data_IF_708582867951
#
_entry.id   IF_708582867951
#
_cell.length_a   1.000
_cell.length_b   1.000
_cell.length_c   1.000
_cell.angle_alpha   90.00
_cell.angle_beta   90.00
_cell.angle_gamma   90.00
#
_symmetry.space_group_name_H-M   'P 1'
#
loop_
_entity.id
_entity.type
_entity.pdbx_description
1 polymer ?
#
# COMPACT_ATOMS: atom_id res chain seq x y z
N UNK A 1 5.58 20.17 -11.44
CA UNK A 1 6.90 19.12 -10.99
C UNK A 1 8.37 19.03 -12.38
N UNK A 2 9.21 19.31 -12.11
CA UNK A 2 10.19 18.72 -13.29
C UNK A 2 10.49 17.34 -12.97
N UNK A 3 10.63 16.48 -14.02
CA UNK A 3 11.03 15.02 -14.30
C UNK A 3 12.30 14.54 -13.22
N UNK A 4 12.88 15.16 -13.03
CA UNK A 4 14.44 15.28 -12.66
C UNK A 4 14.36 15.97 -11.22
N UNK A 5 13.51 16.34 -10.43
CA UNK A 5 13.60 16.62 -9.03
C UNK A 5 13.66 15.44 -8.12
N UNK A 6 14.96 15.48 -7.47
CA UNK A 6 14.84 14.00 -6.28
C UNK A 6 13.85 14.35 -4.73
N UNK A 7 13.11 13.81 -4.55
CA UNK A 7 12.39 13.80 -3.53
C UNK A 7 13.09 12.61 -2.60
N UNK A 8 14.05 12.83 -1.40
CA UNK A 8 14.39 12.50 -0.61
C UNK A 8 12.98 12.10 0.35
N UNK A 9 13.28 10.77 0.80
CA UNK A 9 12.41 10.10 1.62
C UNK A 9 13.01 9.03 2.57
N UNK A 10 12.45 8.43 3.59
CA UNK A 10 12.45 7.66 4.12
C UNK A 10 11.29 6.87 4.75
N UNK A 11 11.59 5.34 5.13
CA UNK A 11 10.30 4.77 5.90
C UNK A 11 10.34 5.25 6.92
N UNK A 12 9.05 5.78 7.80
CA UNK A 12 9.18 6.15 9.17
C UNK A 12 8.72 4.58 10.15
N UNK A 13 7.59 4.59 9.59
CA UNK A 13 6.47 3.30 9.99
C UNK A 13 6.29 2.26 9.18
N UNK A 14 6.67 1.22 9.87
CA UNK A 14 5.41 -0.30 9.47
C UNK A 14 4.40 -0.67 10.12
N UNK A 15 2.91 -0.42 9.98
CA UNK A 15 2.53 -0.98 10.52
C UNK A 15 1.08 -2.86 9.89
N UNK A 16 1.25 -3.42 10.44
CA UNK A 16 0.03 -4.65 10.33
C UNK A 16 -0.87 -4.07 10.79
N UNK A 17 -2.43 -3.30 10.64
CA UNK A 17 -3.00 -3.02 10.83
C UNK A 17 -4.54 -3.92 10.74
N UNK A 18 -4.55 -4.99 10.55
CA UNK A 18 -5.49 -6.15 9.66
C UNK A 18 -4.64 -7.21 9.57
N UNK A 19 -4.74 -8.75 10.39
CA UNK A 19 -4.21 -9.65 9.22
C UNK A 19 -5.76 -10.97 10.66
N UNK A 20 -5.92 -11.26 9.37
CA UNK A 20 -7.10 -12.71 9.87
C UNK A 20 -6.56 -13.60 8.73
N UNK A 21 -6.98 -14.62 9.09
CA UNK A 21 -7.45 -16.09 8.95
C UNK A 21 -8.93 -16.57 8.98
N UNK A 22 -9.65 -16.59 8.02
CA UNK A 22 -10.82 -17.22 8.05
C UNK A 22 -11.19 -18.49 7.89
N UNK A 23 -10.80 -19.49 8.60
CA UNK A 23 -10.73 -20.89 7.88
C UNK A 23 -12.25 -21.14 7.72
N UNK A 24 -13.25 -20.90 7.87
CA UNK A 24 -14.35 -21.54 7.69
C UNK A 24 -15.30 -21.23 6.61
N UNK A 25 -14.19 -20.32 5.80
CA UNK A 25 -14.53 -19.60 4.30
C UNK A 25 -13.85 -20.47 3.46
N UNK A 26 -12.70 -20.82 3.86
CA UNK A 26 -11.75 -21.66 2.82
C UNK A 26 -12.69 -22.79 2.23
N UNK A 27 -12.30 -23.29 1.27
CA UNK A 27 -12.65 -24.74 0.78
C UNK A 27 -11.27 -25.47 -0.20
N UNK A 28 -10.74 -26.36 0.02
CA UNK A 28 -9.92 -26.53 -1.24
C UNK A 28 -10.50 -26.89 -2.26
N UNK A 29 -9.45 -26.87 -3.45
CA UNK A 29 -10.50 -26.96 -4.42
C UNK A 29 -11.19 -25.95 -5.51
N UNK A 30 -11.54 -24.59 -4.36
CA UNK A 30 -12.26 -24.14 -4.95
C UNK A 30 -11.21 -23.00 -6.01
N UNK A 31 -12.00 -22.25 -7.03
CA UNK A 31 -11.01 -20.87 -7.36
C UNK A 31 -11.00 -19.74 -6.09
N UNK A 32 -9.63 -19.11 -5.87
CA UNK A 32 -9.19 -18.30 -5.26
C UNK A 32 -9.27 -17.08 -6.01
N UNK A 33 -9.72 -16.10 -5.69
CA UNK A 33 -9.67 -14.65 -5.89
C UNK A 33 -8.68 -14.22 -5.23
N UNK A 34 -7.84 -12.63 -5.70
CA UNK A 34 -7.08 -12.06 -4.84
C UNK A 34 -8.01 -10.27 -5.12
N UNK A 35 -8.04 -10.02 -4.23
CA UNK A 35 -8.59 -8.87 -4.20
C UNK A 35 -6.98 -7.72 -3.69
N UNK A 36 -7.56 -6.72 -4.43
CA UNK A 36 -6.23 -5.54 -3.66
C UNK A 36 -6.89 -4.02 -4.18
N UNK A 37 -6.16 -3.14 -3.01
CA UNK A 37 -6.16 -2.24 -3.27
C UNK A 37 -5.33 -0.85 -2.42
N UNK A 38 -5.49 0.13 -2.50
CA UNK A 38 -4.70 1.19 -2.07
C UNK A 38 -5.38 2.44 -1.33
N UNK A 39 -4.79 3.02 -0.33
CA UNK A 39 -5.37 3.87 0.43
C UNK A 39 -4.50 4.93 0.81
N UNK A 40 -4.34 6.52 0.51
CA UNK A 40 -2.95 7.27 0.41
C UNK A 40 -3.25 8.21 1.18
N UNK A 41 -2.96 8.44 2.22
CA UNK A 41 -2.50 10.06 3.56
C UNK A 41 -1.57 10.55 3.29
N UNK A 42 -1.66 12.11 4.00
CA UNK A 42 -0.88 12.67 4.08
C UNK A 42 -0.79 13.04 5.20
N UNK A 43 0.47 13.62 6.03
CA UNK A 43 -0.03 14.36 7.18
C UNK A 43 1.05 15.57 7.02
N UNK A 44 0.53 16.94 7.16
CA UNK A 44 1.21 18.11 6.84
C UNK A 44 1.90 18.75 8.18
N UNK A 45 1.70 18.06 9.48
CA UNK A 45 2.31 18.62 10.20
C UNK A 45 3.92 17.93 10.64
N UNK A 46 3.74 16.65 10.18
CA UNK A 46 5.17 15.72 10.10
C UNK A 46 5.87 15.59 8.71
N UNK A 47 5.21 15.99 7.47
CA UNK A 47 5.34 16.50 6.14
C UNK A 47 5.77 14.76 5.80
N UNK A 48 4.75 13.89 6.25
CA UNK A 48 4.92 12.32 5.78
C UNK A 48 3.80 12.15 5.30
N UNK A 49 3.89 10.89 4.26
CA UNK A 49 2.76 10.65 3.35
C UNK A 49 2.87 9.47 3.72
N UNK A 50 1.51 8.90 3.56
CA UNK A 50 1.07 7.24 4.36
C UNK A 50 0.46 6.67 2.57
N UNK A 51 1.10 4.88 2.72
CA UNK A 51 0.61 4.08 2.07
C UNK A 51 -0.23 2.86 2.90
N UNK A 52 -1.54 2.40 2.66
CA UNK A 52 -1.81 1.79 3.15
C UNK A 52 -2.36 0.74 1.92
N UNK A 53 -1.60 -0.57 1.71
CA UNK A 53 -2.47 -1.58 1.28
C UNK A 53 -2.83 -2.68 1.78
N UNK A 54 -3.92 -2.58 1.40
CA UNK A 54 -4.93 -4.12 1.68
C UNK A 54 -5.29 -4.87 0.40
N UNK A 55 -5.25 -6.41 0.76
CA UNK A 55 -5.56 -7.52 0.08
C UNK A 55 -6.40 -8.17 0.67
N UNK A 56 -7.13 -9.17 0.05
CA UNK A 56 -7.92 -10.31 0.42
C UNK A 56 -8.01 -11.44 -0.67
N UNK A 57 -7.61 -12.79 0.29
CA UNK A 57 -7.89 -13.86 -0.73
C UNK A 57 -9.30 -14.52 -0.61
N UNK A 58 -9.91 -15.24 -1.73
CA UNK A 58 -11.41 -15.16 -1.25
C UNK A 58 -11.91 -16.48 -1.84
N UNK A 59 -12.71 -17.20 -1.61
CA UNK A 59 -13.63 -18.52 -1.86
C UNK A 59 -15.03 -17.82 -2.15
N UNK A 60 -15.37 -18.57 -2.34
CA UNK A 60 -17.01 -18.69 -2.86
C UNK A 60 -18.10 -18.31 -1.57
N UNK A 61 -17.71 -18.60 -0.34
CA UNK A 61 -18.34 -18.18 0.79
C UNK A 61 -17.33 -16.85 1.04
N UNK A 62 -16.60 -16.19 0.54
CA UNK A 62 -16.12 -14.81 1.04
C UNK A 62 -14.52 -14.69 1.55
N UNK A 63 -14.20 -14.19 1.85
CA UNK A 63 -12.39 -13.76 2.67
C UNK A 63 -12.29 -15.16 3.53
N UNK A 64 -11.00 -15.41 3.49
CA UNK A 64 -10.48 -16.65 3.85
C UNK A 64 -9.01 -15.67 4.38
N UNK A 65 -8.02 -14.67 3.82
CA UNK A 65 -7.13 -14.24 4.20
C UNK A 65 -7.40 -13.10 4.10
N UNK A 66 -7.38 -11.59 5.07
CA UNK A 66 -7.32 -10.32 5.09
C UNK A 66 -5.84 -10.30 5.58
N UNK A 67 -5.20 -9.29 4.64
CA UNK A 67 -4.44 -8.29 5.53
C UNK A 67 -4.50 -6.80 4.93
N UNK A 68 -3.90 -6.22 5.74
CA UNK A 68 -3.99 -4.58 5.71
C UNK A 68 -2.77 -4.02 6.26
N UNK A 69 -2.09 -3.39 5.34
CA UNK A 69 -0.09 -3.18 6.15
C UNK A 69 -0.45 -1.56 5.17
N UNK A 70 0.14 -0.78 6.19
CA UNK A 70 0.83 0.54 5.93
C UNK A 70 1.95 0.94 6.24
N UNK A 71 2.28 1.80 5.01
CA UNK A 71 4.09 2.24 5.71
C UNK A 71 3.72 3.94 5.37
N UNK A 72 4.35 4.65 6.45
CA UNK A 72 3.89 5.77 6.41
C UNK A 72 5.74 6.32 6.14
N UNK A 73 6.18 7.39 4.91
CA UNK A 73 6.85 7.53 4.95
C UNK A 73 7.16 9.03 5.06
N UNK A 74 8.48 9.61 5.75
CA UNK A 74 8.94 11.26 6.20
C UNK A 74 9.36 11.59 4.99
N UNK A 75 8.93 12.71 4.38
CA UNK A 75 9.56 13.88 3.13
C UNK A 75 10.16 14.77 3.64
N UNK A 76 11.44 15.10 3.30
CA UNK A 76 12.37 16.18 3.73
C UNK A 76 11.62 17.39 3.58
N UNK A 77 11.58 18.11 4.48
CA UNK A 77 10.10 19.40 4.28
C UNK A 77 10.69 20.05 3.41
N UNK A 78 11.53 20.57 2.90
CA UNK A 78 12.12 21.26 1.32
C UNK A 78 11.38 20.17 0.15
N UNK A 79 11.36 19.34 0.15
CA UNK A 79 10.92 18.21 -1.17
C UNK A 79 9.16 18.39 -0.97
N UNK A 80 8.69 18.24 0.33
CA UNK A 80 7.49 18.27 0.75
C UNK A 80 6.68 19.64 0.25
N UNK A 81 6.91 20.54 0.66
CA UNK A 81 6.42 21.90 -0.03
C UNK A 81 6.40 22.37 -1.04
N UNK A 82 6.71 21.18 -1.62
CA UNK A 82 6.95 21.65 -3.38
C UNK A 82 5.22 20.77 -3.58
N UNK A 83 5.10 20.15 -2.58
CA UNK A 83 3.69 19.24 -3.38
C UNK A 83 2.39 19.97 -2.94
N UNK A 84 2.77 21.05 -2.09
CA UNK A 84 1.78 22.19 -2.25
C UNK A 84 1.49 23.35 -3.88
N UNK A 85 -0.15 23.12 -4.04
CA UNK A 85 0.03 24.41 -4.85
C UNK A 85 -0.85 25.18 -3.84
N UNK A 86 0.19 26.68 -4.22
CA UNK A 86 -0.28 27.80 -3.40
C UNK A 86 -1.70 28.37 -4.01
N UNK A 87 -2.08 28.01 -5.28
CA UNK A 87 -3.65 28.97 -5.93
C UNK A 87 -4.84 27.79 -5.42
N UNK A 88 -4.85 26.71 -5.06
CA UNK A 88 -5.55 26.04 -4.68
C UNK A 88 -5.35 25.25 -3.16
N UNK A 89 -4.34 25.73 -2.67
CA UNK A 89 -4.05 25.36 -1.29
C UNK A 89 -3.97 23.82 -0.93
N UNK A 90 -3.93 22.71 -1.92
CA UNK A 90 -3.61 21.60 -2.00
C UNK A 90 -2.68 21.35 -2.11
N UNK A 91 -2.23 19.90 -1.54
CA UNK A 91 -1.27 19.05 -2.05
C UNK A 91 -1.33 18.19 -3.05
N UNK A 92 -0.70 18.45 -4.07
CA UNK A 92 -0.85 17.49 -5.51
C UNK A 92 0.69 16.89 -5.55
N UNK A 93 0.50 15.25 -4.94
CA UNK A 93 1.54 14.25 -5.25
C UNK A 93 1.50 13.66 -6.66
N UNK A 94 2.86 13.69 -7.26
CA UNK A 94 2.64 12.74 -8.70
C UNK A 94 2.72 11.45 -8.34
N UNK A 95 1.56 11.06 -9.40
CA UNK A 95 1.33 9.53 -9.28
C UNK A 95 2.39 8.80 -9.72
N UNK A 96 3.33 8.89 -9.99
CA UNK A 96 4.79 8.32 -10.41
C UNK A 96 5.80 8.07 -8.92
N UNK A 97 5.57 9.14 -8.15
CA UNK A 97 6.10 9.08 -6.60
C UNK A 97 5.45 8.10 -5.71
N UNK A 98 4.10 8.25 -6.01
CA UNK A 98 2.94 7.18 -4.86
C UNK A 98 3.31 5.71 -5.99
N UNK A 99 3.43 5.74 -7.14
CA UNK A 99 3.70 4.19 -7.60
C UNK A 99 4.89 3.19 -7.01
N UNK A 100 6.36 4.57 -6.50
CA UNK A 100 7.41 4.00 -6.00
C UNK A 100 6.63 3.56 -4.41
N UNK A 101 6.35 4.87 -4.00
CA UNK A 101 5.80 4.02 -2.14
C UNK A 101 5.16 2.76 -2.07
N UNK A 102 4.10 2.86 -2.89
CA UNK A 102 3.23 1.87 -3.74
C UNK A 102 3.82 0.44 -3.63
N UNK A 103 4.73 0.44 -4.48
CA UNK A 103 5.95 -0.75 -4.80
C UNK A 103 6.51 -1.25 -3.55
N UNK A 104 6.92 -0.38 -2.75
CA UNK A 104 7.58 -0.61 -1.45
C UNK A 104 6.76 -1.15 -0.44
N UNK A 105 5.52 -0.51 -0.41
CA UNK A 105 4.86 -0.88 0.64
C UNK A 105 4.31 -2.77 0.02
N UNK A 106 3.91 -2.74 -0.77
CA UNK A 106 3.79 -4.15 -1.26
C UNK A 106 4.94 -5.10 -0.99
N UNK A 107 5.83 -4.17 -1.57
CA UNK A 107 6.79 -5.55 -1.05
C UNK A 107 6.99 -5.48 0.93
N UNK A 108 6.78 -5.00 1.58
CA UNK A 108 6.76 -5.28 3.01
C UNK A 108 5.91 -5.68 3.35
N UNK A 109 4.45 -5.40 2.07
CA UNK A 109 3.06 -6.85 3.06
C UNK A 109 2.91 -8.36 2.01
N UNK A 110 4.28 -8.34 1.19
CA UNK A 110 4.83 -9.37 0.85
C UNK A 110 5.22 -10.00 1.90
N UNK A 111 6.17 -9.71 2.65
CA UNK A 111 7.43 -10.26 3.60
C UNK A 111 6.01 -10.58 4.89
N UNK A 112 5.51 -9.30 5.00
CA UNK A 112 4.18 -9.99 6.48
C UNK A 112 3.21 -11.28 5.99
N UNK A 113 3.17 -11.39 5.11
CA UNK A 113 2.09 -12.37 4.40
C UNK A 113 2.55 -13.67 4.79
N UNK A 114 3.78 -13.69 4.07
CA UNK A 114 4.88 -14.80 3.83
C UNK A 114 5.23 -14.99 5.68
N UNK A 115 5.41 -14.52 5.89
CA UNK A 115 5.94 -14.40 7.69
C UNK A 115 4.51 -14.89 8.16
N UNK A 116 3.51 -14.45 7.86
CA UNK A 116 2.20 -14.33 9.10
C UNK A 116 1.80 -16.38 8.31
N UNK A 117 1.96 -16.82 7.64
CA UNK A 117 1.07 -17.85 6.90
C UNK A 117 2.25 -18.96 6.80
N UNK A 118 3.41 -18.77 7.22
CA UNK A 118 4.37 -19.77 7.22
C UNK A 118 4.35 -20.93 8.46
N UNK A 119 4.46 -21.88 8.10
CA UNK A 119 3.89 -23.44 8.97
C UNK A 119 2.16 -23.45 9.33
N UNK A 120 1.38 -22.80 8.37
CA UNK A 120 -0.32 -22.61 8.69
C UNK A 120 -0.47 -23.64 6.92
N UNK A 121 -1.80 -24.11 7.22
CA UNK A 121 -2.52 -24.91 6.38
C UNK A 121 -2.34 -24.00 4.88
N UNK A 122 -1.96 -22.34 5.27
CA UNK A 122 -2.01 -21.31 4.09
C UNK A 122 -0.89 -20.90 3.28
N UNK A 123 0.13 -21.35 3.88
CA UNK A 123 1.71 -21.08 3.38
C UNK A 123 1.68 -21.24 1.79
N UNK A 124 0.74 -21.90 1.18
CA UNK A 124 0.65 -21.85 -0.16
C UNK A 124 0.22 -20.33 -1.15
N UNK A 125 -0.25 -19.74 -0.09
CA UNK A 125 -1.25 -18.27 -0.63
C UNK A 125 0.29 -17.33 -0.66
N UNK A 126 0.65 -16.91 -1.69
CA UNK A 126 1.90 -15.62 -1.80
C UNK A 126 1.14 -14.76 -2.29
N UNK A 127 1.39 -13.55 -1.95
CA UNK A 127 0.87 -12.38 -2.90
C UNK A 127 1.98 -12.03 -4.03
N UNK A 128 1.18 -12.17 -5.16
CA UNK A 128 2.08 -12.21 -6.56
C UNK A 128 2.97 -10.84 -6.67
N UNK A 129 3.53 -11.02 -7.74
CA UNK A 129 3.88 -9.34 -8.59
C UNK A 129 2.67 -8.71 -9.24
N UNK A 130 2.56 -7.79 -8.67
CA UNK A 130 1.49 -6.88 -9.23
C UNK A 130 1.93 -5.68 -10.24
N UNK A 131 1.49 -5.27 -11.12
CA UNK A 131 1.55 -4.18 -11.84
C UNK A 131 0.99 -2.90 -11.56
N UNK A 132 1.85 -2.48 -10.50
CA UNK A 132 1.32 -1.08 -10.04
C UNK A 132 1.13 0.40 -10.14
N UNK A 133 2.33 0.17 -11.42
CA UNK A 133 1.77 1.79 -12.36
C UNK A 133 0.02 1.34 -13.25
N UNK A 134 -0.11 0.29 -13.17
CA UNK A 134 -1.89 0.19 -14.12
C UNK A 134 -2.75 0.14 -12.81
N UNK A 135 -2.43 0.47 -12.04
CA UNK A 135 -3.18 0.52 -10.38
C UNK A 135 -3.71 1.84 -9.75
N UNK A 136 -2.62 2.60 -9.82
CA UNK A 136 -2.27 4.33 -10.06
C UNK A 136 -2.18 5.35 -11.07
N UNK A 137 -3.40 5.41 -11.87
CA UNK A 137 -3.82 6.40 -13.03
C UNK A 137 -3.12 7.64 -13.36
N UNK A 138 -3.90 8.27 -11.65
CA UNK A 138 -3.52 9.84 -11.36
C UNK A 138 -3.01 10.44 -10.55
N UNK A 139 -2.61 11.70 -10.29
CA UNK A 139 -1.73 12.70 -9.46
C UNK A 139 -3.03 11.92 -8.21
N UNK A 140 -2.34 11.98 -7.21
CA UNK A 140 -3.02 12.34 -5.67
C UNK A 140 -3.24 13.71 -5.17
N UNK A 141 -4.40 14.19 -4.77
CA UNK A 141 -4.74 15.36 -4.13
C UNK A 141 -5.19 15.43 -3.26
N UNK A 142 -4.75 15.97 -1.99
CA UNK A 142 -5.36 16.55 -0.55
C UNK A 142 -5.53 17.44 -0.13
N UNK A 143 -6.78 18.05 0.16
CA UNK A 143 -7.01 19.06 1.06
C UNK A 143 -6.31 19.20 2.47
#
# INVERSE_FOLDING_TARGET
MSKNEIIPFAIKTIVTEEFATIESNYKEKEEVTLESGFKFGIDKEEHSLAVRFEISFLCEKGPFIILKTSCHFDIEQKAFLRFLDKKSSQYIIPKDFFIHLSALTVGTARGILHAKLDNTKFDQFVLPTMNIAEMIEEDVVFE
#
